data_IF_725803062061
#
_entry.id   IF_725803062061
#
_cell.length_a   1.000
_cell.length_b   1.000
_cell.length_c   1.000
_cell.angle_alpha   90.00
_cell.angle_beta   90.00
_cell.angle_gamma   90.00
#
_symmetry.space_group_name_H-M   'P 1'
#
loop_
_entity.id
_entity.type
_entity.pdbx_description
1 polymer ?
#
# COMPACT_ATOMS: atom_id res chain seq x y z
N UNK A 1 0.29 16.19 18.02
CA UNK A 1 -1.32 15.84 17.65
C UNK A 1 -1.56 14.18 17.30
N UNK A 2 -2.44 14.08 17.85
CA UNK A 2 -3.01 12.54 17.65
C UNK A 2 -3.88 12.77 16.54
N UNK A 3 -3.39 11.76 15.51
CA UNK A 3 -4.62 11.41 14.53
C UNK A 3 -5.85 10.65 14.55
N UNK A 4 -7.01 11.76 14.33
CA UNK A 4 -8.64 11.13 14.04
C UNK A 4 -8.86 9.89 13.37
N UNK A 5 -8.11 9.90 12.55
CA UNK A 5 -8.19 8.45 11.55
C UNK A 5 -7.33 7.88 11.42
N UNK A 6 -6.56 6.72 11.24
CA UNK A 6 -5.30 5.85 10.97
C UNK A 6 -6.11 4.93 9.39
N UNK A 7 -5.68 5.00 8.57
CA UNK A 7 -5.79 4.82 7.39
C UNK A 7 -4.63 3.77 7.30
N UNK A 8 -4.40 2.50 6.69
CA UNK A 8 -3.11 1.36 6.65
C UNK A 8 -3.52 0.61 5.16
N UNK A 9 -2.51 0.63 4.58
CA UNK A 9 -2.83 -0.08 3.23
C UNK A 9 -1.42 -1.12 2.88
N UNK A 10 -2.07 -2.50 2.54
CA UNK A 10 -1.47 -3.45 2.04
C UNK A 10 -1.88 -4.04 0.63
N UNK A 11 -1.13 -4.55 0.25
CA UNK A 11 -1.45 -5.98 -1.08
C UNK A 11 -1.81 -7.45 -0.22
N UNK A 12 -1.46 -7.53 1.44
CA UNK A 12 -2.06 -8.30 1.92
C UNK A 12 -2.87 -8.02 2.82
N UNK A 13 -4.01 -6.95 2.93
CA UNK A 13 -5.34 -6.94 3.89
C UNK A 13 -6.48 -7.76 3.10
N UNK A 14 -6.96 -8.80 3.84
CA UNK A 14 -7.69 -9.92 3.15
C UNK A 14 -7.07 -10.73 2.45
N UNK A 15 -6.10 -10.72 1.89
CA UNK A 15 -5.40 -11.09 1.15
C UNK A 15 -3.92 -12.56 1.82
N UNK A 16 -4.37 -13.42 2.10
CA UNK A 16 -3.44 -14.30 2.66
C UNK A 16 -2.06 -15.05 1.62
N UNK A 17 -1.07 -13.70 1.94
CA UNK A 17 -0.43 -13.97 0.44
C UNK A 17 1.38 -14.54 1.72
N UNK A 18 2.18 -13.67 2.29
CA UNK A 18 3.20 -14.21 3.26
C UNK A 18 3.07 -13.73 4.61
N UNK A 19 4.28 -13.27 4.77
CA UNK A 19 4.16 -12.94 6.43
C UNK A 19 4.05 -11.15 6.66
N UNK A 20 3.48 -10.52 6.28
CA UNK A 20 2.82 -9.43 6.49
C UNK A 20 1.43 -9.27 6.60
N UNK A 21 0.71 -9.86 6.01
CA UNK A 21 -1.18 -10.62 6.74
C UNK A 21 -0.49 -10.86 7.79
N UNK A 22 0.55 -11.96 8.84
CA UNK A 22 0.71 -12.32 9.84
C UNK A 22 0.37 -11.05 10.71
N UNK A 23 1.12 -10.21 10.53
CA UNK A 23 2.15 -8.46 10.89
C UNK A 23 0.47 -8.12 11.30
N UNK A 24 -0.08 -7.65 10.46
CA UNK A 24 -1.18 -6.68 10.47
C UNK A 24 -2.18 -7.29 10.85
N UNK A 25 -2.85 -8.85 10.60
CA UNK A 25 -3.79 -9.55 11.40
C UNK A 25 -3.46 -9.28 12.74
N UNK A 26 -2.43 -9.99 13.38
CA UNK A 26 -2.25 -9.96 14.70
C UNK A 26 -2.51 -8.43 15.51
N UNK A 27 -2.03 -7.65 14.50
CA UNK A 27 -2.44 -6.18 15.25
C UNK A 27 -3.59 -5.81 15.14
N UNK A 28 -4.21 -6.38 14.46
CA UNK A 28 -5.63 -5.73 14.11
C UNK A 28 -6.01 -5.52 15.45
N UNK A 29 -6.20 -6.46 16.33
CA UNK A 29 -7.01 -6.41 17.44
C UNK A 29 -6.49 -5.16 18.37
N UNK A 30 -5.47 -4.99 18.72
CA UNK A 30 -4.85 -4.05 19.46
C UNK A 30 -5.50 -2.75 19.01
N UNK A 31 -5.16 -2.59 17.63
CA UNK A 31 -5.59 -1.41 16.58
C UNK A 31 -6.74 -1.25 17.17
N UNK A 32 -7.76 -2.05 16.68
CA UNK A 32 -9.25 -1.92 17.00
C UNK A 32 -9.81 -1.67 18.51
N UNK A 33 -9.18 -2.20 19.48
CA UNK A 33 -9.31 -1.88 21.02
C UNK A 33 -9.04 -0.49 21.24
N UNK A 34 -7.86 0.22 20.79
CA UNK A 34 -7.33 1.52 20.87
C UNK A 34 -8.30 2.91 19.79
N UNK A 35 -8.15 2.33 18.94
CA UNK A 35 -8.71 3.50 17.89
C UNK A 35 -10.40 3.34 17.24
N UNK A 36 -10.75 1.99 17.65
CA UNK A 36 -12.27 1.32 16.96
C UNK A 36 -12.36 1.42 16.17
N UNK A 37 -14.00 1.83 15.20
CA UNK A 37 -13.62 2.01 13.68
C UNK A 37 -13.12 3.22 13.11
N UNK A 38 -11.95 4.21 13.73
CA UNK A 38 -11.11 4.93 13.10
C UNK A 38 -10.38 4.28 12.85
N UNK A 39 -9.90 3.15 12.61
CA UNK A 39 -8.80 2.49 12.16
C UNK A 39 -9.36 1.69 10.51
N UNK A 40 -8.85 1.67 9.41
CA UNK A 40 -9.51 1.59 7.98
C UNK A 40 -8.23 0.49 7.34
N UNK A 41 -8.58 -0.34 7.62
CA UNK A 41 -7.85 -1.10 5.96
C UNK A 41 -8.05 -1.21 4.63
N UNK A 42 -7.32 -0.54 3.93
CA UNK A 42 -7.21 -1.13 2.35
C UNK A 42 -6.63 -1.89 1.67
N UNK A 43 -6.95 -2.96 1.06
CA UNK A 43 -6.76 -4.10 0.36
C UNK A 43 -7.28 -4.19 -0.97
N UNK A 44 -6.61 -5.36 -2.08
CA UNK A 44 -6.71 -5.30 -3.08
C UNK A 44 -8.22 -6.27 -3.20
N UNK A 45 -9.35 -6.20 -3.88
CA UNK A 45 -10.79 -6.88 -4.23
C UNK A 45 -10.85 -8.20 -5.45
N UNK A 46 -9.99 -9.11 -4.94
CA UNK A 46 -9.97 -10.66 -5.70
C UNK A 46 -11.05 -11.96 -5.75
N UNK A 47 -12.13 -10.56 -5.54
CA UNK A 47 -13.74 -11.12 -5.79
C UNK A 47 -13.79 -12.35 -4.29
N UNK A 48 -14.14 -13.87 -4.68
CA UNK A 48 -14.27 -14.85 -3.71
C UNK A 48 -13.13 -15.49 -2.66
N UNK A 49 -12.05 -15.09 -3.23
CA UNK A 49 -10.57 -15.03 -2.86
C UNK A 49 -10.84 -14.25 -1.53
N UNK A 50 -11.16 -12.97 -1.88
CA UNK A 50 -10.48 -11.81 -0.41
C UNK A 50 -12.50 -12.49 0.48
N UNK A 51 -13.40 -13.04 -0.19
CA UNK A 51 -14.70 -13.33 1.11
C UNK A 51 -14.43 -14.54 1.75
N UNK A 52 -12.91 -14.89 1.46
CA UNK A 52 -12.37 -15.57 3.00
C UNK A 52 -12.73 -15.52 4.06
N UNK A 53 -12.03 -13.78 3.91
CA UNK A 53 -11.68 -13.52 5.06
C UNK A 53 -12.21 -11.62 5.29
N UNK A 54 -13.11 -11.72 4.00
CA UNK A 54 -14.03 -10.70 4.38
C UNK A 54 -15.72 -10.34 4.57
N UNK A 55 -16.04 -9.96 5.31
CA UNK A 55 -17.21 -10.15 5.23
C UNK A 55 -18.04 -8.27 5.23
N UNK A 56 -18.87 -8.80 4.35
CA UNK A 56 -19.38 -7.08 3.76
C UNK A 56 -20.34 -6.63 4.46
N UNK A 57 -20.13 -5.46 4.76
CA UNK A 57 -21.28 -4.43 5.40
C UNK A 57 -21.61 -3.20 4.86
N UNK A 58 -23.31 -3.41 4.70
CA UNK A 58 -23.89 -1.80 4.39
C UNK A 58 -24.21 -0.83 4.98
N UNK A 59 -24.06 -1.35 6.39
CA UNK A 59 -23.91 -0.51 7.57
C UNK A 59 -22.92 0.56 7.95
N UNK A 60 -21.57 0.28 7.56
CA UNK A 60 -20.34 0.50 7.77
C UNK A 60 -20.37 1.73 6.67
N UNK A 61 -19.22 2.68 6.95
CA UNK A 61 -19.19 4.24 5.98
C UNK A 61 -20.55 4.44 5.27
N UNK A 62 -21.21 4.33 6.17
CA UNK A 62 -22.87 5.25 5.77
C UNK A 62 -22.87 6.40 4.66
N UNK A 63 -23.32 5.99 3.30
CA UNK A 63 -23.58 6.86 2.38
C UNK A 63 -22.07 7.07 1.13
N UNK A 64 -21.15 6.28 1.64
CA UNK A 64 -20.11 6.54 1.03
C UNK A 64 -19.81 4.55 0.12
N UNK A 65 -19.94 4.78 -1.26
CA UNK A 65 -20.08 3.52 -1.76
C UNK A 65 -19.19 3.79 -3.08
N UNK A 66 -18.12 4.01 -3.43
CA UNK A 66 -17.59 4.30 -4.40
C UNK A 66 -17.50 2.93 -5.38
N UNK A 67 -17.29 3.44 -7.09
CA UNK A 67 -17.75 1.93 -7.75
C UNK A 67 -16.26 1.33 -7.74
N UNK A 68 -16.42 0.29 -7.55
CA UNK A 68 -15.25 -0.60 -7.35
C UNK A 68 -14.75 -1.21 -5.91
N UNK A 69 -15.44 -0.35 -5.16
CA UNK A 69 -15.46 -0.42 -4.00
C UNK A 69 -16.06 -1.33 -3.00
N UNK A 70 -15.51 -2.36 -2.26
CA UNK A 70 -16.59 -2.65 -1.21
C UNK A 70 -16.04 -2.69 0.19
N UNK A 71 -16.84 -2.55 1.48
CA UNK A 71 -16.65 -1.64 2.49
C UNK A 71 -16.97 -3.23 3.53
N UNK A 72 -16.32 -3.79 4.55
CA UNK A 72 -17.04 -4.82 5.64
C UNK A 72 -15.65 -4.49 6.46
N UNK A 73 -15.89 -5.76 7.07
CA UNK A 73 -15.11 -6.03 8.42
C UNK A 73 -14.00 -7.54 7.85
N UNK A 74 -12.72 -7.21 8.09
CA UNK A 74 -11.66 -8.06 7.91
C UNK A 74 -11.84 -9.13 9.35
N UNK A 75 -12.01 -10.76 8.76
CA UNK A 75 -12.71 -11.65 9.46
C UNK A 75 -10.96 -12.19 10.27
N UNK A 76 -10.16 -11.32 10.92
CA UNK A 76 -9.30 -11.44 11.74
C UNK A 76 -9.26 -10.83 13.23
N UNK A 77 -8.86 -11.48 14.63
CA UNK A 77 -8.98 -10.43 15.52
C UNK A 77 -9.41 -9.25 15.80
N UNK A 78 -10.26 -8.42 15.95
CA UNK A 78 -10.44 -7.12 16.53
C UNK A 78 -11.77 -6.72 15.15
N UNK A 79 -11.79 -7.78 14.09
CA UNK A 79 -12.70 -7.31 13.23
C UNK A 79 -12.88 -6.20 12.38
N UNK A 80 -11.34 -5.35 12.38
CA UNK A 80 -11.50 -3.63 11.67
C UNK A 80 -12.13 -3.70 10.26
N UNK A 81 -12.46 -2.45 10.23
CA UNK A 81 -13.15 -2.01 8.84
C UNK A 81 -11.91 -2.43 7.54
N UNK A 82 -12.38 -2.91 6.79
CA UNK A 82 -11.59 -2.99 5.52
C UNK A 82 -12.35 -2.46 4.36
N UNK A 83 -11.61 -1.88 3.12
CA UNK A 83 -12.37 -1.21 2.41
C UNK A 83 -11.05 -2.06 1.21
N UNK A 84 -11.88 -2.76 0.40
CA UNK A 84 -11.48 -3.72 -0.52
C UNK A 84 -11.83 -3.03 -1.92
N UNK A 85 -10.75 -2.79 -2.55
CA UNK A 85 -10.81 -1.69 -4.10
C UNK A 85 -10.49 -2.95 -5.24
N UNK A 86 -10.97 -2.60 -6.46
CA UNK A 86 -10.68 -2.95 -7.77
C UNK A 86 -9.94 -1.89 -8.52
N UNK A 87 -9.14 -1.93 -9.12
CA UNK A 87 -8.04 -1.33 -9.84
C UNK A 87 -8.24 -1.60 -11.76
N UNK A 88 -9.21 -2.26 -11.94
CA UNK A 88 -8.70 -2.93 -13.42
C UNK A 88 -9.65 -1.37 -14.31
N UNK A 89 -9.96 0.05 -14.52
CA UNK A 89 -10.16 0.98 -15.42
C UNK A 89 -9.22 1.43 -15.11
N UNK A 90 -8.24 1.52 -14.14
CA UNK A 90 -6.83 2.27 -14.14
C UNK A 90 -5.19 1.67 -15.08
N UNK A 91 -5.68 0.86 -15.65
CA UNK A 91 -4.92 -0.35 -17.00
C UNK A 91 -4.81 0.78 -18.03
N UNK A 92 -6.53 1.44 -18.86
CA UNK A 92 -6.04 2.07 -19.41
C UNK A 92 -5.18 3.90 -19.54
N UNK A 93 -5.04 4.13 -18.39
CA UNK A 93 -4.46 5.05 -17.60
C UNK A 93 -2.95 4.92 -17.61
N UNK A 94 -2.60 3.59 -17.38
CA UNK A 94 -1.00 3.18 -17.06
C UNK A 94 -0.08 3.38 -17.26
N UNK A 95 0.01 3.62 -18.68
CA UNK A 95 1.00 4.78 -19.32
C UNK A 95 1.42 6.20 -18.89
N UNK A 96 0.34 6.87 -18.85
CA UNK A 96 -0.14 7.88 -18.16
C UNK A 96 0.72 8.19 -16.74
N UNK A 97 -0.05 7.26 -15.69
CA UNK A 97 0.64 7.01 -14.04
C UNK A 97 1.95 7.31 -14.09
N UNK A 98 2.57 5.91 -14.85
CA UNK A 98 3.90 5.76 -14.58
C UNK A 98 4.48 6.97 -15.31
N UNK A 99 4.61 7.25 -16.44
CA UNK A 99 4.87 8.54 -17.41
C UNK A 99 5.24 9.80 -15.63
N UNK A 100 4.26 10.30 -15.68
CA UNK A 100 3.79 10.91 -14.29
C UNK A 100 4.81 10.92 -13.14
N UNK A 101 4.78 9.55 -12.53
CA UNK A 101 5.88 9.22 -11.66
C UNK A 101 7.52 9.26 -11.84
N UNK A 102 7.56 8.86 -12.91
CA UNK A 102 9.16 9.27 -14.19
C UNK A 102 9.62 10.38 -13.68
N UNK A 103 8.80 11.78 -14.17
CA UNK A 103 8.62 12.95 -14.37
C UNK A 103 8.75 13.93 -13.04
N UNK A 104 7.86 13.08 -12.23
CA UNK A 104 7.76 13.96 -10.83
C UNK A 104 8.85 14.04 -9.84
N UNK A 105 8.67 12.24 -9.95
CA UNK A 105 9.46 11.49 -8.89
C UNK A 105 10.57 10.50 -8.90
N UNK A 106 10.91 10.30 -10.34
CA UNK A 106 11.74 9.69 -10.90
C UNK A 106 11.85 8.33 -10.46
N UNK A 107 10.63 7.74 -10.49
CA UNK A 107 10.10 6.49 -10.42
C UNK A 107 10.56 5.51 -11.58
N UNK A 108 10.90 4.74 -11.56
CA UNK A 108 11.71 3.92 -12.66
C UNK A 108 10.65 2.45 -13.01
N UNK A 109 10.09 3.33 -13.59
CA UNK A 109 8.66 1.54 -14.34
C UNK A 109 8.96 0.77 -15.69
N UNK A 110 10.39 1.66 -16.61
CA UNK A 110 10.98 0.71 -17.80
C UNK A 110 10.96 -0.56 -17.77
N UNK A 111 11.92 -1.15 -16.82
CA UNK A 111 12.31 -2.28 -16.63
C UNK A 111 11.38 -2.71 -15.73
N UNK A 112 9.98 -2.85 -15.52
CA UNK A 112 9.20 -3.56 -14.72
C UNK A 112 8.54 -4.80 -15.54
N UNK A 113 8.82 -5.84 -14.55
CA UNK A 113 8.20 -6.91 -15.13
C UNK A 113 6.97 -7.32 -13.51
N UNK A 114 6.54 -9.00 -13.83
CA UNK A 114 5.79 -9.71 -12.73
C UNK A 114 4.82 -9.07 -11.91
N UNK A 115 4.77 -8.89 -11.25
CA UNK A 115 3.75 -8.15 -10.30
C UNK A 115 3.75 -6.49 -10.67
N UNK A 116 4.76 -5.67 -10.72
CA UNK A 116 4.89 -4.46 -10.73
C UNK A 116 3.88 -3.59 -11.24
N UNK A 117 3.40 -3.70 -11.94
CA UNK A 117 2.28 -2.86 -12.98
C UNK A 117 0.94 -3.25 -12.07
N UNK A 118 0.79 -4.40 -11.60
CA UNK A 118 -0.59 -4.48 -10.84
C UNK A 118 -0.64 -3.78 -9.52
N UNK A 119 0.56 -3.87 -9.00
CA UNK A 119 0.62 -3.46 -7.70
C UNK A 119 0.75 -2.02 -7.38
N UNK A 120 1.28 -0.75 -8.72
CA UNK A 120 1.38 0.17 -8.70
C UNK A 120 0.09 0.53 -9.31
N UNK A 121 -0.71 0.15 -9.69
CA UNK A 121 -2.19 0.42 -10.49
C UNK A 121 -2.81 0.22 -9.03
N UNK A 122 -2.73 -0.53 -8.08
CA UNK A 122 -4.02 -1.04 -6.83
C UNK A 122 -3.09 0.15 -6.06
N UNK A 123 -1.75 0.49 -5.76
CA UNK A 123 -1.32 1.61 -4.58
C UNK A 123 -2.01 3.08 -5.22
N UNK A 124 -1.95 3.41 -6.99
CA UNK A 124 -2.41 4.50 -7.08
C UNK A 124 -4.01 5.04 -6.54
N UNK A 125 -4.62 3.40 -7.22
CA UNK A 125 -6.33 3.23 -6.49
C UNK A 125 -6.44 3.61 -5.37
N UNK A 126 -5.65 3.30 -4.45
CA UNK A 126 -6.11 3.00 -2.56
C UNK A 126 -5.28 4.57 -2.39
N UNK A 127 -5.29 5.72 -3.00
CA UNK A 127 -4.55 7.14 -3.04
C UNK A 127 -5.87 7.52 -3.50
N UNK A 128 -6.17 7.59 -4.38
CA UNK A 128 -7.75 7.80 -4.55
C UNK A 128 -9.03 7.64 -3.82
N UNK A 129 -9.22 6.13 -3.60
CA UNK A 129 -10.30 5.80 -2.85
C UNK A 129 -10.10 6.64 -1.18
N UNK A 130 -8.47 6.40 -0.92
CA UNK A 130 -8.69 7.10 0.50
C UNK A 130 -8.90 8.68 0.53
N UNK A 131 -8.48 8.80 -0.35
CA UNK A 131 -8.44 10.64 -0.64
C UNK A 131 -10.28 11.07 -0.87
N UNK A 132 -10.93 10.19 -1.28
CA UNK A 132 -12.48 10.21 -1.46
C UNK A 132 -13.35 9.87 -0.14
N UNK A 133 -12.51 8.64 0.70
CA UNK A 133 -12.94 8.46 1.75
C UNK A 133 -12.79 9.62 3.31
N UNK A 134 -11.45 10.36 3.01
CA UNK A 134 -11.15 11.41 3.68
C UNK A 134 -11.95 12.02 3.68
N UNK A 135 -12.30 12.71 2.33
CA UNK A 135 -13.11 14.13 2.17
C UNK A 135 -14.92 13.44 2.60
N UNK A 136 -15.09 12.55 2.64
CA UNK A 136 -16.31 11.97 2.69
C UNK A 136 -16.83 11.82 4.55
N UNK A 137 -15.46 11.43 5.46
CA UNK A 137 -15.64 12.11 6.57
C UNK A 137 -15.60 13.54 7.22
N UNK A 138 -14.94 14.25 6.60
CA UNK A 138 -15.01 15.86 6.46
C UNK A 138 -13.39 16.05 7.00
N UNK A 139 -12.84 15.43 6.34
CA UNK A 139 -11.33 15.63 6.49
C UNK A 139 -10.72 15.89 7.55
N UNK A 140 -11.09 14.35 8.46
CA UNK A 140 -10.33 14.80 9.84
C UNK A 140 -8.89 14.56 9.94
N UNK A 141 -7.85 14.98 11.02
CA UNK A 141 -6.87 14.16 11.03
C UNK A 141 -6.41 13.21 10.92
N UNK A 142 -5.91 12.49 9.43
CA UNK A 142 -5.69 11.28 9.34
C UNK A 142 -3.94 10.65 8.59
N UNK A 143 -3.73 9.64 9.03
CA UNK A 143 -2.19 8.99 8.29
C UNK A 143 -2.64 7.65 7.75
N UNK A 144 -2.06 7.82 6.93
CA UNK A 144 -1.85 6.68 5.61
C UNK A 144 -0.46 5.68 5.54
N UNK A 145 -0.84 4.62 6.37
CA UNK A 145 0.24 3.55 6.83
C UNK A 145 0.15 2.58 5.71
N UNK A 146 1.55 2.90 4.89
CA UNK A 146 1.87 2.50 3.52
C UNK A 146 2.54 1.50 4.14
N UNK A 147 2.07 -0.60 3.19
CA UNK A 147 3.59 -1.09 3.86
C UNK A 147 3.78 -1.74 2.54
N UNK A 148 5.01 -1.73 2.60
CA UNK A 148 6.09 -1.86 1.40
C UNK A 148 6.01 -1.38 0.10
N UNK A 149 6.99 -1.65 -1.17
CA UNK A 149 6.94 -1.24 -2.31
C UNK A 149 5.77 -1.13 -2.97
N UNK A 150 4.56 -2.13 -2.86
CA UNK A 150 3.75 -2.48 -3.48
C UNK A 150 2.56 -1.29 -2.88
N UNK A 151 2.96 -0.58 -1.92
CA UNK A 151 1.96 0.39 -2.01
C UNK A 151 2.26 2.07 -2.32
N UNK A 152 3.70 2.08 -2.62
CA UNK A 152 4.32 3.05 -3.14
C UNK A 152 3.71 4.35 -3.43
N UNK A 153 3.07 3.91 -4.93
CA UNK A 153 2.61 4.84 -5.90
C UNK A 153 1.10 5.59 -4.52
N UNK A 154 0.88 4.88 -3.61
CA UNK A 154 -0.21 5.27 -2.35
C UNK A 154 0.28 6.70 -2.10
N UNK A 155 1.84 6.32 -1.44
CA UNK A 155 2.09 8.32 -0.76
C UNK A 155 2.37 9.07 -1.72
N UNK A 156 2.66 8.59 -2.98
CA UNK A 156 3.44 9.58 -4.27
C UNK A 156 1.66 10.51 -4.37
N UNK A 157 0.92 9.87 -5.08
CA UNK A 157 -0.65 10.29 -5.10
C UNK A 157 -0.84 11.53 -3.97
N UNK A 158 -0.97 10.90 -2.54
CA UNK A 158 -1.53 11.37 -1.63
C UNK A 158 -0.81 12.73 -1.44
N UNK A 159 0.56 12.72 -1.67
CA UNK A 159 1.24 14.09 -1.67
C UNK A 159 1.21 15.46 -2.50
N UNK A 160 0.25 14.62 -3.40
CA UNK A 160 0.18 15.37 -4.89
C UNK A 160 -1.03 16.13 -4.32
N UNK A 161 -1.81 14.73 -4.45
CA UNK A 161 -3.86 15.40 -4.49
C UNK A 161 -3.94 15.21 -3.17
N UNK A 162 -3.91 14.77 -1.81
CA UNK A 162 -4.04 14.74 -1.09
C UNK A 162 -3.25 15.03 0.68
N UNK A 163 -2.57 15.92 0.33
CA UNK A 163 -1.33 16.53 1.43
C UNK A 163 -1.44 16.77 2.55
N UNK A 164 -2.67 17.05 3.09
CA UNK A 164 -3.50 16.73 3.93
C UNK A 164 -3.44 15.64 5.29
N UNK A 165 -3.70 13.94 4.20
CA UNK A 165 -3.18 12.81 4.70
C UNK A 165 -1.95 13.10 5.06
N UNK A 166 -1.10 12.77 6.48
CA UNK A 166 -0.33 12.74 6.97
C UNK A 166 0.37 10.89 6.29
N UNK A 167 1.69 10.69 5.29
CA UNK A 167 1.75 9.32 5.21
C UNK A 167 3.22 8.98 6.10
N UNK A 168 3.26 7.51 6.08
CA UNK A 168 3.79 6.81 7.46
C UNK A 168 4.00 5.52 6.17
N UNK A 169 5.65 4.96 5.81
CA UNK A 169 5.56 4.13 4.93
C UNK A 169 6.81 2.83 5.84
N UNK A 170 6.13 1.39 5.56
CA UNK A 170 7.03 0.86 6.40
C UNK A 170 7.44 -0.59 5.46
N UNK A 171 8.78 -0.91 5.28
CA UNK A 171 9.23 -2.15 4.93
C UNK A 171 9.92 -2.83 5.20
N UNK A 172 9.40 -4.12 5.59
CA UNK A 172 9.13 -5.02 6.37
C UNK A 172 10.97 -5.89 5.74
N UNK A 173 11.13 -6.36 4.35
CA UNK A 173 11.83 -6.47 3.99
C UNK A 173 12.12 -5.56 2.43
N UNK A 174 13.21 -4.79 2.49
CA UNK A 174 13.46 -4.19 1.31
C UNK A 174 13.80 -4.82 -0.03
N UNK A 175 12.97 -4.79 -1.16
CA UNK A 175 12.96 -5.57 -2.13
C UNK A 175 14.08 -5.54 -3.05
N UNK A 176 15.10 -4.98 -2.73
CA UNK A 176 16.82 -5.06 -3.08
C UNK A 176 17.70 -5.61 -1.99
N UNK A 177 17.39 -5.88 -0.51
CA UNK A 177 18.15 -6.70 0.37
C UNK A 177 17.48 -8.24 0.16
N UNK A 178 16.31 -8.27 -0.26
CA UNK A 178 15.73 -10.16 -0.19
C UNK A 178 16.63 -10.14 -1.30
N UNK A 179 17.08 -9.32 -2.60
CA UNK A 179 17.06 -10.10 -3.80
C UNK A 179 18.70 -9.95 -3.68
N UNK A 180 19.31 -8.99 -2.92
CA UNK A 180 20.86 -9.44 -2.70
C UNK A 180 21.03 -10.71 -2.10
N UNK A 181 20.40 -10.94 -0.53
CA UNK A 181 20.60 -12.33 -0.16
C UNK A 181 20.24 -13.50 -0.57
N UNK A 182 18.77 -13.18 -1.47
CA UNK A 182 18.57 -14.66 -2.64
C UNK A 182 19.04 -14.86 -3.42
N UNK A 183 20.33 -14.26 -3.89
CA UNK A 183 21.29 -14.78 -4.64
C UNK A 183 21.90 -14.81 -4.26
N UNK A 184 22.38 -15.59 -2.88
CA UNK A 184 23.70 -15.75 -2.39
C UNK A 184 25.01 -14.73 -2.32
N UNK A 185 24.68 -13.75 -2.23
CA UNK A 185 25.34 -12.80 -2.12
C UNK A 185 25.97 -12.84 -0.36
N UNK A 186 26.46 -12.34 0.29
CA UNK A 186 27.02 -12.08 1.92
C UNK A 186 26.54 -10.86 2.28
N UNK A 187 25.81 -10.41 2.32
CA UNK A 187 24.44 -8.99 2.56
C UNK A 187 25.53 -8.64 3.68
N UNK A 188 24.85 -9.53 5.16
CA UNK A 188 25.49 -8.83 6.50
C UNK A 188 26.72 -9.06 6.77
N UNK A 189 27.72 -9.93 5.87
CA UNK A 189 28.78 -10.07 6.14
C UNK A 189 30.33 -8.73 5.24
N UNK A 190 29.32 -8.08 4.37
CA UNK A 190 29.94 -6.97 3.75
C UNK A 190 28.60 -6.12 3.27
N UNK A 191 27.86 -5.59 4.45
CA UNK A 191 27.24 -4.68 4.45
C UNK A 191 27.26 -3.41 3.44
N UNK A 192 28.63 -2.26 3.53
CA UNK A 192 28.89 -1.84 3.37
C UNK A 192 29.78 -1.72 1.78
N UNK A 193 29.31 -2.91 0.83
CA UNK A 193 30.34 -3.32 0.06
C UNK A 193 28.72 -3.53 -0.94
N UNK A 194 27.83 -3.31 -0.49
CA UNK A 194 26.71 -3.25 -1.50
C UNK A 194 26.21 -1.68 -1.76
N UNK A 195 25.95 -1.23 -3.00
CA UNK A 195 25.41 -0.17 -2.91
C UNK A 195 24.14 -0.06 -4.03
N UNK A 196 22.76 -0.33 -3.53
CA UNK A 196 21.52 -0.75 -3.82
C UNK A 196 21.00 -0.19 -5.27
N UNK A 197 21.10 1.32 -5.76
CA UNK A 197 20.92 1.37 -6.90
C UNK A 197 21.93 0.59 -7.99
N UNK A 198 23.04 0.20 -7.78
CA UNK A 198 24.32 -0.94 -8.77
C UNK A 198 23.47 -1.83 -8.46
N UNK A 199 22.71 -2.49 -7.53
CA UNK A 199 22.81 -3.92 -7.29
C UNK A 199 21.28 -4.51 -7.69
N UNK A 200 20.54 -2.83 -7.90
CA UNK A 200 19.11 -2.83 -8.65
C UNK A 200 19.02 -3.43 -9.63
N UNK A 201 20.11 -2.57 -10.83
CA UNK A 201 20.30 -2.59 -12.23
C UNK A 201 20.84 -4.73 -12.21
N UNK A 202 21.87 -4.66 -11.67
CA UNK A 202 22.88 -5.83 -11.71
C UNK A 202 21.77 -7.25 -11.20
N UNK A 203 21.03 -7.03 -10.59
CA UNK A 203 19.78 -8.26 -9.98
C UNK A 203 18.30 -7.84 -10.98
N UNK A 204 18.32 -7.09 -11.92
CA UNK A 204 16.91 -6.69 -12.19
C UNK A 204 15.51 -6.39 -11.57
N UNK A 205 16.22 -5.34 -10.76
CA UNK A 205 15.24 -5.03 -9.48
C UNK A 205 14.74 -3.55 -9.33
N UNK A 206 15.48 -2.50 -10.68
CA UNK A 206 15.57 -1.46 -10.80
C UNK A 206 14.01 -0.74 -10.61
N UNK A 207 12.44 -1.61 -11.02
CA UNK A 207 11.80 -0.68 -10.63
C UNK A 207 10.49 -0.60 -9.84
N UNK A 208 11.15 -1.97 -8.93
CA UNK A 208 10.77 -2.30 -7.20
C UNK A 208 11.20 -1.45 -6.29
N UNK A 209 12.53 -1.28 -6.60
CA UNK A 209 13.81 -0.62 -5.97
C UNK A 209 13.32 0.77 -5.45
N UNK A 210 13.28 1.50 -7.25
CA UNK A 210 13.02 2.71 -7.42
C UNK A 210 11.55 3.16 -6.93
N UNK A 211 10.59 2.32 -7.15
CA UNK A 211 9.26 3.01 -6.43
C UNK A 211 9.68 3.03 -4.71
N UNK A 212 10.14 1.83 -4.04
CA UNK A 212 10.45 1.46 -2.48
C UNK A 212 11.23 2.93 -2.54
N UNK A 213 12.36 3.09 -2.66
CA UNK A 213 13.26 4.07 -2.16
C UNK A 213 12.52 5.68 -2.50
N UNK A 214 11.33 5.70 -3.36
CA UNK A 214 10.70 6.91 -3.50
C UNK A 214 9.88 7.27 -2.78
N UNK A 215 8.86 6.13 -2.36
CA UNK A 215 7.96 5.81 -0.86
C UNK A 215 8.61 6.31 0.26
N UNK A 216 9.75 5.93 0.42
CA UNK A 216 10.94 6.56 1.81
C UNK A 216 11.03 7.68 1.78
N UNK A 217 11.42 8.14 0.49
CA UNK A 217 11.69 9.50 0.32
C UNK A 217 10.91 10.89 0.64
N UNK A 218 9.93 9.99 0.04
CA UNK A 218 8.48 11.40 0.20
C UNK A 218 7.60 10.93 0.95
N UNK A 219 7.39 9.92 2.15
CA UNK A 219 6.51 9.66 3.24
C UNK A 219 7.06 10.88 4.53
N UNK A 220 6.14 11.50 5.21
CA UNK A 220 6.87 12.70 6.46
C UNK A 220 7.60 11.81 7.52
#
# INVERSE_FOLDING_TARGET
>A
MQPQYIFETSWEVCNRVGGIYAVLSTRAASMQAEHKDKVVFFGPDFGEHSDLTFKESKTLLKGWRPRGVRVGRWQVPGKPIAVLLKWDELWADKNRIFSHAWEKYGVQSHAAYGDYDESCLFAYAVGQVAESLYQHLGMPTTVMHCNEWQTAFTILYLREHCPAIGTLFTTHATSIGRSIAGNGKPLYDCFDGFHGDQMAQELNMVSKHSAEKKAAHYAD
#
